data_IF_975506750516
#
_entry.id   IF_975506750516
#
_cell.length_a   1.000
_cell.length_b   1.000
_cell.length_c   1.000
_cell.angle_alpha   90.00
_cell.angle_beta   90.00
_cell.angle_gamma   90.00
#
_symmetry.space_group_name_H-M   'P 1'
#
loop_
_entity.id
_entity.type
_entity.pdbx_description
1 polymer ?
#
# COMPACT_ATOMS: atom_id res chain seq x y z
N UNK A 1 -5.12 -28.76 -11.72
CA UNK A 1 -5.01 -29.83 -10.31
C UNK A 1 -4.16 -30.72 -10.33
N UNK A 2 -3.31 -30.95 -9.39
CA UNK A 2 -3.04 -30.30 -8.13
C UNK A 2 -1.43 -30.16 -7.81
N UNK A 3 -0.76 -29.27 -7.02
CA UNK A 3 -1.15 -28.95 -5.70
C UNK A 3 -0.65 -27.50 -5.29
N UNK A 4 -1.54 -26.40 -5.07
CA UNK A 4 -1.44 -25.76 -3.77
C UNK A 4 -0.83 -25.86 -2.44
N UNK A 5 -0.03 -26.86 -1.90
CA UNK A 5 0.34 -26.46 -0.60
C UNK A 5 1.28 -26.55 0.06
N UNK A 6 1.82 -25.33 -0.21
CA UNK A 6 2.96 -25.34 0.47
C UNK A 6 2.85 -24.60 2.24
N UNK A 7 2.08 -25.53 2.42
CA UNK A 7 1.76 -25.89 3.81
C UNK A 7 2.81 -25.67 5.12
N UNK A 8 2.90 -24.37 5.91
CA UNK A 8 3.90 -24.87 6.96
C UNK A 8 3.81 -25.96 7.74
N UNK A 9 4.52 -26.57 7.77
CA UNK A 9 4.14 -27.78 8.94
C UNK A 9 5.67 -28.21 9.17
N UNK A 10 6.67 -27.42 10.19
CA UNK A 10 7.15 -28.11 10.96
C UNK A 10 8.80 -27.21 10.53
N UNK A 11 8.42 -25.79 10.14
CA UNK A 11 9.53 -25.00 9.88
C UNK A 11 10.14 -24.86 8.88
N UNK A 12 10.04 -26.04 8.08
CA UNK A 12 10.89 -26.42 6.80
C UNK A 12 10.29 -25.20 5.43
N UNK A 13 11.39 -24.81 5.35
CA UNK A 13 11.03 -24.12 3.58
C UNK A 13 12.25 -24.42 2.87
N UNK A 14 12.35 -24.67 1.75
CA UNK A 14 13.24 -24.74 0.74
C UNK A 14 14.26 -26.20 1.07
N UNK A 15 13.36 -27.13 1.50
CA UNK A 15 14.51 -28.26 2.24
C UNK A 15 14.97 -28.07 3.55
N UNK A 16 15.53 -26.77 3.92
CA UNK A 16 16.19 -26.28 5.43
C UNK A 16 14.91 -26.15 6.58
N UNK A 17 16.03 -26.81 7.56
CA UNK A 17 14.85 -26.43 8.88
C UNK A 17 15.20 -24.99 9.42
N UNK A 18 14.23 -23.92 9.37
CA UNK A 18 14.62 -22.41 9.61
C UNK A 18 14.01 -22.99 11.15
N UNK A 19 14.67 -22.31 11.77
CA UNK A 19 14.40 -21.81 13.54
C UNK A 19 14.50 -20.17 13.45
N UNK A 20 13.26 -20.15 13.56
CA UNK A 20 12.93 -18.39 13.19
C UNK A 20 13.29 -17.89 14.56
N UNK A 21 13.15 -18.62 15.29
CA UNK A 21 13.70 -17.87 16.80
C UNK A 21 15.32 -17.56 16.34
N UNK A 22 15.92 -18.67 16.29
CA UNK A 22 17.15 -18.03 16.32
C UNK A 22 17.66 -17.30 15.26
N UNK A 23 17.02 -17.08 14.21
CA UNK A 23 17.29 -15.97 12.61
C UNK A 23 17.15 -14.86 13.35
N UNK A 24 16.41 -14.92 13.92
CA UNK A 24 15.71 -13.36 15.03
C UNK A 24 16.92 -12.78 15.62
N UNK A 25 17.55 -13.91 16.62
CA UNK A 25 18.41 -13.72 17.49
C UNK A 25 19.56 -13.14 16.49
N UNK A 26 20.51 -13.88 15.76
CA UNK A 26 21.72 -13.23 14.80
C UNK A 26 20.91 -12.21 14.39
N UNK A 27 19.86 -11.76 13.73
CA UNK A 27 19.54 -10.49 13.38
C UNK A 27 19.55 -9.87 14.25
N UNK A 28 19.48 -9.76 15.59
CA UNK A 28 19.53 -8.66 16.40
C UNK A 28 21.02 -8.75 16.68
N UNK A 29 21.84 -9.41 17.15
CA UNK A 29 23.53 -9.55 17.58
C UNK A 29 24.25 -8.80 16.02
N UNK A 30 23.47 -8.83 14.97
CA UNK A 30 24.14 -8.00 13.45
C UNK A 30 23.46 -6.53 13.37
N UNK A 31 22.61 -6.02 14.06
CA UNK A 31 22.04 -4.86 14.32
C UNK A 31 22.77 -4.35 15.65
N UNK A 32 22.89 -5.03 16.62
CA UNK A 32 24.06 -4.61 17.82
C UNK A 32 25.29 -4.56 17.71
N UNK A 33 25.98 -5.19 16.28
CA UNK A 33 27.55 -5.10 15.78
C UNK A 33 27.16 -3.72 14.74
N UNK A 34 25.86 -2.78 14.29
CA UNK A 34 25.54 -1.85 13.38
C UNK A 34 25.91 -2.46 11.73
N UNK A 35 25.22 -3.47 11.57
CA UNK A 35 24.68 -4.11 10.95
C UNK A 35 22.95 -3.11 10.21
N UNK A 36 22.96 -2.55 9.34
CA UNK A 36 22.00 -1.78 8.79
C UNK A 36 21.04 -2.69 8.23
N UNK A 37 19.91 -3.15 8.76
CA UNK A 37 19.13 -4.00 8.42
C UNK A 37 18.12 -3.38 7.24
N UNK A 38 18.61 -3.56 5.95
CA UNK A 38 17.47 -2.56 5.31
C UNK A 38 16.57 -3.17 5.33
N UNK A 39 15.51 -1.60 5.43
CA UNK A 39 14.29 -1.92 5.96
C UNK A 39 13.46 -2.63 4.33
N UNK A 40 12.76 -3.16 4.02
CA UNK A 40 11.83 -4.12 3.31
C UNK A 40 11.11 -2.57 1.99
N UNK A 41 11.39 -2.05 1.17
CA UNK A 41 10.87 -1.15 0.27
C UNK A 41 9.52 -0.98 0.53
N UNK A 42 9.17 0.45 0.85
CA UNK A 42 7.61 0.50 1.14
C UNK A 42 7.03 -0.16 -0.07
N UNK A 43 5.87 -0.36 0.26
CA UNK A 43 4.94 -1.08 -0.63
C UNK A 43 4.12 -0.25 -1.71
N UNK A 44 4.30 -0.52 -2.70
CA UNK A 44 3.67 0.28 -3.76
C UNK A 44 2.01 0.08 -3.98
N UNK A 45 1.33 0.76 -3.57
CA UNK A 45 -0.14 0.97 -3.68
C UNK A 45 -0.53 1.78 -5.23
N UNK A 46 -1.59 1.27 -5.83
CA UNK A 46 -2.33 1.77 -6.86
C UNK A 46 -3.80 1.88 -6.09
N UNK A 47 -4.20 3.17 -6.20
CA UNK A 47 -5.39 3.58 -5.47
C UNK A 47 -6.33 4.31 -6.61
N UNK A 48 -7.64 3.99 -6.32
CA UNK A 48 -8.65 5.02 -7.13
C UNK A 48 -9.22 5.80 -6.31
N UNK A 49 -9.18 6.99 -6.68
CA UNK A 49 -9.65 7.81 -5.57
C UNK A 49 -10.60 9.02 -6.30
N UNK A 50 -11.88 9.57 -5.96
CA UNK A 50 -13.11 10.56 -6.73
C UNK A 50 -12.68 11.47 -5.63
N UNK A 51 -12.65 12.45 -6.46
CA UNK A 51 -12.83 14.29 -5.98
C UNK A 51 -13.23 14.99 -6.55
N UNK A 52 -14.10 15.63 -5.48
CA UNK A 52 -14.59 16.75 -6.45
C UNK A 52 -14.05 17.66 -7.24
N UNK A 53 -14.06 18.12 -8.40
CA UNK A 53 -13.43 18.84 -9.64
C UNK A 53 -13.22 20.04 -9.00
N UNK A 54 -13.59 21.01 -8.17
CA UNK A 54 -13.75 22.28 -7.60
C UNK A 54 -13.05 21.93 -6.30
N UNK A 55 -12.59 20.39 -6.10
CA UNK A 55 -11.50 20.31 -4.63
C UNK A 55 -10.51 20.56 -4.69
N UNK A 56 -9.85 20.49 -5.88
CA UNK A 56 -8.33 19.54 -6.35
C UNK A 56 -7.77 20.69 -6.09
N UNK A 57 -8.22 22.12 -6.50
CA UNK A 57 -7.64 23.44 -6.22
C UNK A 57 -7.50 24.09 -5.35
N UNK A 58 -7.98 23.45 -4.42
CA UNK A 58 -8.09 23.96 -2.56
C UNK A 58 -9.35 25.18 -2.90
N UNK A 59 -9.74 24.80 -3.57
CA UNK A 59 -11.20 26.00 -3.45
C UNK A 59 -11.96 25.52 -2.62
N UNK A 60 -12.46 24.21 -2.87
CA UNK A 60 -13.25 23.66 -1.78
C UNK A 60 -12.60 22.50 -0.91
N UNK A 61 -13.29 22.35 0.15
CA UNK A 61 -12.94 21.38 1.27
C UNK A 61 -14.20 20.41 1.65
N UNK A 62 -14.32 20.07 0.43
CA UNK A 62 -15.60 18.61 0.59
C UNK A 62 -14.51 17.51 -0.01
N UNK A 63 -14.55 16.41 0.78
CA UNK A 63 -14.18 15.33 0.78
C UNK A 63 -13.90 14.54 -0.58
N UNK A 64 -13.28 13.40 -0.85
CA UNK A 64 -13.14 12.82 -1.76
C UNK A 64 -13.18 11.67 -1.45
N UNK A 65 -13.44 10.42 -2.13
CA UNK A 65 -13.90 8.80 -2.00
C UNK A 65 -12.68 8.26 -2.30
N UNK A 66 -12.14 7.39 -1.34
CA UNK A 66 -11.02 6.18 -1.48
C UNK A 66 -11.74 4.63 -1.85
N UNK A 67 -11.94 4.70 -2.86
CA UNK A 67 -12.80 3.31 -3.74
C UNK A 67 -11.88 2.21 -2.17
N UNK A 68 -13.27 1.40 -1.73
CA UNK A 68 -12.73 0.71 -0.56
C UNK A 68 -13.01 0.84 0.53
N UNK A 69 -12.15 1.99 1.13
CA UNK A 69 -12.36 3.01 2.12
C UNK A 69 -12.99 3.48 2.76
N UNK A 70 -13.46 4.47 1.24
CA UNK A 70 -14.79 5.46 1.83
C UNK A 70 -14.14 7.04 1.79
N UNK A 71 -14.66 7.66 2.14
CA UNK A 71 -14.31 9.46 2.23
C UNK A 71 -13.02 9.67 3.03
N UNK A 72 -12.32 10.50 2.03
CA UNK A 72 -10.88 10.73 2.64
C UNK A 72 -11.12 12.48 2.69
N UNK A 73 -10.49 13.03 3.47
CA UNK A 73 -9.74 14.56 3.32
C UNK A 73 -9.32 15.21 1.66
N UNK A 74 -9.73 15.79 1.68
CA UNK A 74 -9.43 16.65 0.49
C UNK A 74 -7.60 16.70 0.70
N UNK A 75 -7.66 17.29 1.50
CA UNK A 75 -6.17 17.17 2.08
C UNK A 75 -5.26 15.79 2.01
N UNK A 76 -5.46 15.03 2.29
CA UNK A 76 -5.31 13.51 2.29
C UNK A 76 -5.24 13.30 0.63
N UNK A 77 -6.76 13.53 -0.37
CA UNK A 77 -6.39 13.47 -1.69
C UNK A 77 -4.97 13.75 -2.73
N UNK A 78 -4.58 15.10 -2.16
CA UNK A 78 -3.54 15.82 -2.76
C UNK A 78 -2.30 15.21 -2.38
N UNK A 79 -2.54 14.44 -0.91
CA UNK A 79 -0.91 14.08 -0.71
C UNK A 79 -0.90 13.05 -1.46
N UNK A 80 -1.81 11.80 -1.72
CA UNK A 80 -2.10 10.78 -2.00
C UNK A 80 -1.60 11.10 -3.78
N UNK A 81 -2.20 12.55 -4.69
CA UNK A 81 -1.79 12.92 -5.96
C UNK A 81 -0.76 13.17 -6.17
N UNK A 82 0.07 14.38 -5.35
CA UNK A 82 1.63 14.63 -5.32
C UNK A 82 2.68 13.59 -5.06
N UNK A 83 1.96 12.63 -4.47
CA UNK A 83 3.24 11.40 -4.71
C UNK A 83 2.89 10.69 -5.35
N UNK A 84 2.12 10.37 -6.29
CA UNK A 84 1.74 9.59 -7.36
C UNK A 84 2.91 9.75 -8.54
N UNK A 85 3.70 9.26 -9.08
CA UNK A 85 4.55 9.15 -10.08
C UNK A 85 4.26 9.43 -11.61
N UNK A 86 2.84 8.82 -11.53
CA UNK A 86 2.04 8.70 -12.62
C UNK A 86 0.33 8.23 -11.89
N UNK A 87 -0.49 9.42 -12.84
CA UNK A 87 -1.64 8.94 -12.62
C UNK A 87 -2.69 8.82 -13.96
N UNK A 88 -4.50 8.55 -13.83
CA UNK A 88 -5.05 8.76 -14.78
C UNK A 88 -5.87 9.38 -14.60
N UNK A 89 -6.22 10.70 -14.99
CA UNK A 89 -7.76 11.53 -14.76
C UNK A 89 -8.77 11.31 -15.48
N UNK A 90 -9.74 10.59 -15.25
CA UNK A 90 -10.97 10.60 -15.00
C UNK A 90 -12.19 11.64 -14.80
N UNK A 91 -13.07 12.32 -15.59
CA UNK A 91 -14.15 13.00 -15.24
C UNK A 91 -15.18 12.01 -14.96
N UNK A 92 -15.86 12.19 -14.03
CA UNK A 92 -16.95 11.39 -13.74
C UNK A 92 -18.23 11.99 -13.79
N UNK A 93 -19.29 12.16 -13.72
CA UNK A 93 -20.37 12.34 -13.98
C UNK A 93 -20.72 12.46 -12.45
N UNK A 94 -20.93 13.89 -11.53
CA UNK A 94 -21.03 13.63 -10.20
C UNK A 94 -22.30 12.98 -9.42
N UNK A 95 -23.31 12.68 -10.53
CA UNK A 95 -24.58 12.76 -9.98
C UNK A 95 -24.73 11.36 -10.49
N UNK A 96 -24.36 10.51 -11.29
CA UNK A 96 -24.13 9.00 -11.46
C UNK A 96 -23.24 8.30 -11.97
N UNK A 97 -21.81 9.35 -11.06
CA UNK A 97 -20.61 8.58 -11.03
C UNK A 97 -20.56 7.71 -12.25
N UNK A 98 -20.40 7.81 -13.28
CA UNK A 98 -20.25 7.18 -14.83
C UNK A 98 -19.20 7.87 -15.28
N UNK A 99 -18.64 7.75 -16.30
CA UNK A 99 -17.78 8.24 -16.42
C UNK A 99 -18.63 9.02 -18.08
N UNK A 100 -17.77 10.45 -18.28
CA UNK A 100 -18.25 11.05 -19.41
C UNK A 100 -17.41 10.92 -20.70
#
# INVERSE_FOLDING_TARGET
MEGLAAGVAGGVVDGVLEDPVQDHVDQLDAVRDGAVVAEPPLPAAQLIVTVPVLGLPGVRNEPGELAGHGPITEETARKLLAGAGTFLRLLVDPVTNTPV
#
